data_IF_337595283148
#
_entry.id   IF_337595283148
#
_cell.length_a   1.000
_cell.length_b   1.000
_cell.length_c   1.000
_cell.angle_alpha   90.00
_cell.angle_beta   90.00
_cell.angle_gamma   90.00
#
_symmetry.space_group_name_H-M   'P 1'
#
loop_
_entity.id
_entity.type
_entity.pdbx_description
1 polymer ?
#
# COMPACT_ATOMS: atom_id res chain seq x y z
N UNK A 1 -11.74 3.25 21.83
CA UNK A 1 -11.50 2.33 21.03
C UNK A 1 -10.20 1.59 20.60
N UNK A 2 -10.10 0.46 21.47
CA UNK A 2 -8.76 -0.10 21.17
C UNK A 2 -8.46 -0.76 20.00
N UNK A 3 -6.84 -0.40 19.80
CA UNK A 3 -6.41 -1.13 18.48
C UNK A 3 -5.21 -2.09 19.42
N UNK A 4 -5.42 -3.20 17.84
CA UNK A 4 -4.92 -4.39 18.26
C UNK A 4 -3.19 -4.13 18.25
N UNK A 5 -1.93 -4.70 18.91
CA UNK A 5 -0.97 -4.79 19.23
C UNK A 5 0.03 -4.42 17.73
N UNK A 6 -0.56 -5.05 16.87
CA UNK A 6 -0.32 -4.83 15.79
C UNK A 6 -0.16 -3.69 15.30
N UNK A 7 -1.65 -3.17 15.39
CA UNK A 7 -1.98 -1.63 14.50
C UNK A 7 -1.15 -0.27 15.18
N UNK A 8 -0.81 -1.36 16.75
CA UNK A 8 0.10 -0.10 17.50
C UNK A 8 1.32 -0.26 17.05
N UNK A 9 1.87 -1.40 17.04
CA UNK A 9 3.35 -1.32 16.33
C UNK A 9 3.40 -0.80 15.16
N UNK A 10 2.75 -1.09 13.94
CA UNK A 10 2.62 -0.26 12.82
C UNK A 10 2.96 1.20 12.98
N UNK A 11 2.27 1.66 13.93
CA UNK A 11 1.52 3.10 14.24
C UNK A 11 3.07 3.82 14.69
N UNK A 12 3.66 3.38 15.64
CA UNK A 12 4.55 3.80 16.49
C UNK A 12 6.04 3.32 15.95
N UNK A 13 5.90 2.45 14.74
CA UNK A 13 7.36 1.53 14.28
C UNK A 13 6.70 1.69 12.49
N UNK A 14 6.40 3.06 11.58
CA UNK A 14 5.79 2.23 10.46
C UNK A 14 7.39 1.84 9.19
N UNK A 15 6.79 0.92 8.87
CA UNK A 15 7.75 0.16 8.35
C UNK A 15 7.72 0.92 6.44
N UNK A 16 8.86 1.10 6.06
CA UNK A 16 8.99 1.52 4.83
C UNK A 16 8.34 3.12 4.48
N UNK A 17 8.43 4.00 5.64
CA UNK A 17 8.06 5.33 5.47
C UNK A 17 9.08 6.12 4.65
N UNK A 18 8.31 6.94 3.78
CA UNK A 18 9.39 7.84 2.68
C UNK A 18 8.91 7.87 1.24
N UNK A 19 9.26 7.93 0.62
CA UNK A 19 9.22 8.47 -1.13
C UNK A 19 10.30 8.12 -2.26
N UNK A 20 9.95 7.58 -3.33
CA UNK A 20 10.98 7.56 -4.44
C UNK A 20 10.48 8.62 -5.12
N UNK A 21 11.38 8.65 -6.88
CA UNK A 21 10.58 9.51 -7.74
C UNK A 21 9.69 8.91 -8.68
N UNK A 22 8.95 9.70 -8.47
CA UNK A 22 7.79 9.25 -9.15
C UNK A 22 7.82 9.41 -10.85
N UNK A 23 8.45 9.85 -11.15
CA UNK A 23 8.82 10.14 -12.51
C UNK A 23 9.86 9.57 -13.24
N UNK A 24 10.34 7.86 -12.12
CA UNK A 24 11.19 6.52 -12.75
C UNK A 24 10.59 5.76 -13.14
N UNK A 25 10.56 5.43 -14.64
CA UNK A 25 10.12 4.19 -15.03
C UNK A 25 9.75 2.78 -14.28
N UNK A 26 10.88 2.61 -13.34
CA UNK A 26 10.52 1.41 -12.27
C UNK A 26 9.76 1.41 -11.22
N UNK A 27 8.71 2.88 -11.22
CA UNK A 27 8.14 3.30 -9.89
C UNK A 27 7.19 3.17 -10.63
N UNK A 28 5.98 2.72 -9.72
CA UNK A 28 4.67 2.71 -10.01
C UNK A 28 4.29 3.87 -8.33
N UNK A 29 3.16 4.17 -8.63
CA UNK A 29 3.01 5.72 -7.42
C UNK A 29 1.46 5.09 -7.31
N UNK A 30 0.46 5.27 -6.67
CA UNK A 30 -0.81 4.99 -6.29
C UNK A 30 -0.92 5.93 -5.22
N UNK A 31 -1.99 7.20 -5.67
CA UNK A 31 -2.39 7.59 -4.33
C UNK A 31 -4.29 7.68 -4.27
N UNK A 32 -4.51 7.12 -3.09
CA UNK A 32 -5.76 7.39 -2.40
C UNK A 32 -6.40 8.12 -1.32
N UNK A 33 -7.67 8.52 -1.27
CA UNK A 33 -8.03 8.87 -0.57
C UNK A 33 -9.59 9.14 0.36
N UNK A 34 -9.78 9.77 1.06
CA UNK A 34 -11.43 10.05 1.24
C UNK A 34 -11.18 11.60 2.19
N UNK A 35 -11.60 12.39 1.70
CA UNK A 35 -11.19 13.70 1.39
C UNK A 35 -12.41 13.75 3.65
N UNK A 36 -13.54 13.50 2.90
CA UNK A 36 -14.26 13.41 4.25
C UNK A 36 -14.29 12.95 5.35
N UNK A 37 -13.08 11.87 5.62
CA UNK A 37 -12.58 11.27 6.56
C UNK A 37 -11.17 12.12 6.49
N UNK A 38 -10.78 13.05 6.24
CA UNK A 38 -9.04 13.20 6.33
C UNK A 38 -7.91 12.30 5.66
N UNK A 39 -8.15 10.85 5.52
CA UNK A 39 -7.26 10.29 4.89
C UNK A 39 -6.49 10.21 3.78
N UNK A 40 -6.04 10.08 3.65
CA UNK A 40 -4.93 10.22 2.26
C UNK A 40 -3.71 9.21 2.23
N UNK A 41 -3.80 8.31 1.23
CA UNK A 41 -2.92 6.98 1.58
C UNK A 41 -1.89 7.48 0.05
N UNK A 42 -0.47 6.88 0.21
CA UNK A 42 0.27 7.26 -1.12
C UNK A 42 1.12 5.96 -0.96
N UNK A 43 1.02 5.33 -2.32
CA UNK A 43 2.22 3.86 -1.97
C UNK A 43 2.94 4.04 -3.29
N UNK A 44 4.28 3.94 -2.90
CA UNK A 44 4.95 3.62 -4.28
C UNK A 44 5.81 2.47 -4.16
N UNK A 45 5.63 1.77 -4.95
CA UNK A 45 6.42 0.58 -5.46
C UNK A 45 7.35 0.38 -6.49
N UNK A 46 8.96 -0.29 -6.14
CA UNK A 46 9.88 -0.37 -7.40
C UNK A 46 10.02 -1.67 -7.74
N UNK A 47 9.74 -1.78 -9.11
CA UNK A 47 9.73 -2.75 -9.49
C UNK A 47 10.73 -3.48 -10.42
N UNK A 48 11.51 -4.67 -10.54
CA UNK A 48 12.76 -5.32 -11.31
C UNK A 48 12.36 -5.70 -12.54
N UNK A 49 13.61 -6.12 -12.93
CA UNK A 49 13.28 -6.45 -14.83
C UNK A 49 12.60 -7.67 -14.81
N UNK A 50 12.48 -8.30 -13.96
CA UNK A 50 11.54 -9.58 -13.49
C UNK A 50 9.91 -9.81 -13.33
N UNK A 51 9.55 -8.31 -12.73
CA UNK A 51 8.27 -7.55 -12.35
C UNK A 51 8.22 -8.10 -11.35
N UNK A 52 9.04 -8.44 -10.20
CA UNK A 52 9.31 -8.56 -9.09
C UNK A 52 9.01 -7.62 -8.36
N UNK A 53 8.31 -6.74 -7.47
CA UNK A 53 8.39 -5.55 -6.58
C UNK A 53 9.74 -5.48 -5.39
N UNK A 54 10.45 -4.80 -5.73
CA UNK A 54 12.13 -5.26 -5.06
C UNK A 54 11.57 -4.16 -3.58
N UNK A 55 11.20 -2.86 -3.86
CA UNK A 55 10.96 -2.09 -2.60
C UNK A 55 9.41 -1.40 -2.27
N UNK A 56 9.11 -0.84 -1.54
CA UNK A 56 7.96 -0.33 -1.33
C UNK A 56 7.47 0.82 -0.55
N UNK A 57 7.77 2.09 -0.20
CA UNK A 57 7.91 3.28 0.07
C UNK A 57 6.16 3.38 0.55
N UNK A 58 5.42 4.28 1.55
CA UNK A 58 4.25 5.04 1.59
C UNK A 58 4.79 6.21 2.14
N UNK A 59 3.96 7.10 2.17
CA UNK A 59 3.04 8.13 2.92
C UNK A 59 1.99 8.50 2.85
N UNK A 60 1.23 8.55 4.25
CA UNK A 60 -0.15 8.46 4.76
C UNK A 60 -0.23 9.44 5.52
N UNK A 61 -1.26 10.25 5.17
CA UNK A 61 -2.07 10.98 6.64
C UNK A 61 -3.05 10.86 6.61
N UNK A 62 -3.68 10.62 7.93
CA UNK A 62 -4.62 9.85 8.75
C UNK A 62 -4.57 9.51 9.70
N UNK A 63 -5.78 8.75 10.23
CA UNK A 63 -5.63 8.20 11.84
C UNK A 63 -4.43 6.56 11.81
N UNK A 64 -3.91 6.30 12.93
CA UNK A 64 -3.33 5.11 13.30
C UNK A 64 -3.66 4.34 12.17
N UNK A 65 -4.75 3.40 12.40
CA UNK A 65 -5.38 2.50 11.47
C UNK A 65 -4.73 2.40 9.76
N UNK A 66 -5.25 3.77 9.41
CA UNK A 66 -4.41 4.34 7.78
C UNK A 66 -3.01 4.11 7.92
N UNK A 67 -2.20 4.53 8.67
CA UNK A 67 -0.87 4.36 8.69
C UNK A 67 -0.34 2.91 9.27
N UNK A 68 -1.04 1.92 9.62
CA UNK A 68 -0.42 0.65 9.80
C UNK A 68 -0.81 0.04 8.81
N UNK A 69 -1.85 0.34 8.29
CA UNK A 69 -2.20 -0.65 6.81
C UNK A 69 -1.72 -0.37 5.39
N UNK A 70 -0.98 0.92 5.80
CA UNK A 70 0.40 1.25 4.58
C UNK A 70 1.23 0.54 5.16
N UNK A 71 1.84 0.89 6.34
CA UNK A 71 3.42 -0.08 6.93
C UNK A 71 3.08 -1.99 6.40
N UNK A 72 1.94 -2.24 7.11
CA UNK A 72 1.52 -3.67 6.67
C UNK A 72 2.39 -4.05 5.35
N UNK A 73 1.22 -3.64 4.41
CA UNK A 73 0.99 -3.44 2.84
C UNK A 73 2.61 -3.43 2.26
N UNK A 74 3.11 -2.20 2.85
CA UNK A 74 4.50 -2.31 2.26
C UNK A 74 5.40 -3.42 2.32
N UNK A 75 5.10 -4.23 3.24
CA UNK A 75 5.98 -5.19 3.87
C UNK A 75 5.80 -6.67 2.94
N UNK A 76 4.02 -6.43 2.76
CA UNK A 76 3.69 -7.54 1.95
C UNK A 76 3.93 -7.49 0.93
N UNK A 77 3.83 -6.61 -0.17
CA UNK A 77 4.69 -6.12 -1.62
C UNK A 77 5.44 -6.60 -1.87
N UNK A 78 6.77 -6.56 -0.98
CA UNK A 78 8.37 -6.47 -1.30
C UNK A 78 8.24 -8.32 -1.73
N UNK A 79 8.56 -8.63 -2.60
CA UNK A 79 9.16 -9.66 -3.02
C UNK A 79 7.96 -10.48 -4.01
N UNK A 80 6.86 -10.14 -3.87
CA UNK A 80 5.29 -10.21 -4.99
C UNK A 80 5.49 -9.68 -6.51
N UNK A 81 5.14 -10.27 -7.33
CA UNK A 81 5.15 -10.04 -8.41
C UNK A 81 3.89 -9.43 -8.63
N UNK A 82 3.89 -8.43 -9.65
CA UNK A 82 2.28 -7.14 -9.75
C UNK A 82 1.21 -8.29 -9.16
N UNK A 83 0.87 -9.09 -10.04
CA UNK A 83 -0.61 -9.87 -10.27
C UNK A 83 -0.58 -10.62 -8.57
N UNK A 84 0.50 -11.39 -7.84
CA UNK A 84 0.87 -11.80 -6.70
C UNK A 84 -0.02 -9.98 -5.88
N UNK A 85 0.76 -9.09 -5.66
CA UNK A 85 -0.19 -7.83 -4.89
C UNK A 85 -0.82 -7.42 -5.41
N UNK A 86 -1.93 -7.25 -6.38
CA UNK A 86 -3.21 -7.17 -6.95
C UNK A 86 -3.70 -7.63 -6.38
N UNK A 87 -3.90 -9.19 -6.01
CA UNK A 87 -4.61 -10.34 -5.64
C UNK A 87 -5.09 -10.10 -3.70
N UNK A 88 -3.91 -9.24 -3.15
CA UNK A 88 -4.10 -8.80 -1.74
C UNK A 88 -5.58 -8.17 -1.45
N UNK A 89 -6.51 -8.87 -0.36
CA UNK A 89 -7.78 -8.38 -0.73
C UNK A 89 -7.42 -7.54 1.03
N UNK A 90 -8.10 -6.30 1.01
CA UNK A 90 -8.63 -5.42 2.20
C UNK A 90 -9.22 -6.33 3.37
N UNK A 91 -9.93 -7.50 3.26
CA UNK A 91 -9.96 -8.29 4.13
C UNK A 91 -9.17 -9.10 5.16
N UNK A 92 -8.04 -9.26 4.22
CA UNK A 92 -6.80 -9.96 4.59
C UNK A 92 -5.98 -9.24 5.38
N UNK A 93 -5.97 -7.67 5.32
CA UNK A 93 -5.44 -6.77 5.89
C UNK A 93 -6.18 -6.67 7.53
N UNK A 94 -7.23 -6.26 7.09
CA UNK A 94 -7.94 -6.16 8.42
C UNK A 94 -7.80 -7.12 9.28
N UNK A 95 -8.02 -8.70 9.09
CA UNK A 95 -8.22 -9.54 9.85
C UNK A 95 -6.22 -9.41 10.28
N UNK A 96 -5.41 -9.35 9.81
CA UNK A 96 -4.16 -8.86 10.34
C UNK A 96 -3.37 -8.06 11.08
N UNK A 97 -4.37 -7.03 10.92
CA UNK A 97 -4.28 -5.95 11.96
C UNK A 97 -5.05 -6.04 12.75
N UNK A 98 -6.34 -7.10 12.92
CA UNK A 98 -7.73 -6.53 13.73
C UNK A 98 -7.86 -5.55 13.77
N UNK A 99 -8.41 -5.08 12.91
CA UNK A 99 -9.15 -3.81 12.96
C UNK A 99 -10.57 -3.42 12.67
N UNK A 100 -11.28 -2.89 14.09
CA UNK A 100 -12.30 -2.20 14.53
C UNK A 100 -13.08 -2.33 13.62
N UNK A 101 -14.31 -2.66 13.56
CA UNK A 101 -15.36 -2.48 12.41
C UNK A 101 -15.70 -0.82 11.82
N UNK A 102 -15.05 0.25 12.73
CA UNK A 102 -15.06 1.44 12.05
C UNK A 102 -14.12 2.02 11.45
N UNK A 103 -13.16 1.23 11.33
CA UNK A 103 -11.77 1.06 10.62
C UNK A 103 -11.51 0.60 9.19
N UNK A 104 -12.27 -0.28 8.74
CA UNK A 104 -12.13 -1.20 7.63
C UNK A 104 -11.71 -0.69 6.50
N UNK A 105 -12.79 0.73 6.59
CA UNK A 105 -12.41 1.85 5.45
C UNK A 105 -10.65 1.86 4.93
N UNK A 106 -9.60 1.77 6.19
CA UNK A 106 -8.19 1.79 6.18
C UNK A 106 -7.65 0.74 5.30
N UNK A 107 -8.19 -0.42 5.38
CA UNK A 107 -7.78 -1.64 4.59
C UNK A 107 -7.99 -1.12 2.91
N UNK A 108 -9.63 -1.17 2.85
CA UNK A 108 -9.71 -0.51 1.57
C UNK A 108 -8.97 0.84 0.75
N UNK A 109 -8.79 1.41 1.88
CA UNK A 109 -8.07 2.32 1.19
C UNK A 109 -6.66 1.49 0.40
N UNK A 110 -5.81 0.83 1.35
CA UNK A 110 -4.47 0.14 1.44
C UNK A 110 -4.36 -1.12 0.28
N UNK A 111 -5.64 -1.12 -0.07
CA UNK A 111 -5.90 -2.73 -1.43
C UNK A 111 -5.84 -1.52 -2.49
N UNK A 112 -6.82 -0.22 -2.83
CA UNK A 112 -7.22 0.56 -3.62
C UNK A 112 -5.59 1.03 -3.93
N UNK A 113 -5.19 1.62 -3.10
CA UNK A 113 -3.58 2.07 -3.27
C UNK A 113 -2.75 0.83 -3.66
N UNK A 114 -2.31 -0.22 -3.59
CA UNK A 114 -1.38 -0.88 -4.02
C UNK A 114 -2.10 -1.48 -5.48
N UNK A 115 -3.22 -1.24 -5.85
CA UNK A 115 -4.06 -1.50 -7.17
C UNK A 115 -3.66 0.10 -8.09
N UNK A 116 -4.12 1.03 -7.57
CA UNK A 116 -3.28 2.32 -8.24
C UNK A 116 -2.02 2.09 -8.79
N UNK A 117 -0.51 1.87 -7.82
CA UNK A 117 0.68 1.91 -8.03
C UNK A 117 0.69 0.71 -9.31
N UNK A 118 0.42 -0.43 -9.23
CA UNK A 118 0.46 -0.94 -9.78
C UNK A 118 -0.13 -0.64 -11.70
N UNK A 119 -1.00 0.04 -11.25
CA UNK A 119 -2.01 0.82 -12.32
C UNK A 119 -1.17 1.55 -13.23
N UNK A 120 -0.38 2.52 -12.43
CA UNK A 120 0.24 3.52 -12.73
C UNK A 120 2.24 2.52 -13.29
N UNK A 121 2.70 1.92 -12.64
CA UNK A 121 3.70 1.15 -12.81
C UNK A 121 3.16 0.29 -14.41
N UNK A 122 1.94 -0.06 -14.87
CA UNK A 122 1.85 -0.33 -15.82
C UNK A 122 1.46 0.51 -17.38
N UNK A 123 0.80 1.32 -16.56
CA UNK A 123 0.41 2.49 -17.53
C UNK A 123 2.08 3.37 -18.24
N UNK A 124 3.04 3.04 -17.66
CA UNK A 124 4.91 3.63 -17.93
C UNK A 124 5.46 2.37 -18.80
N UNK A 125 4.78 1.31 -18.76
CA UNK A 125 5.32 -0.35 -19.85
C UNK A 125 4.07 -0.75 -20.56
N UNK A 126 3.89 0.14 -21.27
CA UNK A 126 2.64 -0.32 -22.01
C UNK A 126 2.57 -1.29 -23.35
N UNK A 127 3.94 -1.90 -23.25
CA UNK A 127 4.32 -2.62 -24.14
C UNK A 127 4.57 -4.39 -23.72
N UNK A 128 4.62 -3.57 -21.94
CA UNK A 128 5.00 -5.15 -20.94
C UNK A 128 3.72 -5.39 -20.32
N UNK A 129 2.82 -6.59 -20.89
CA UNK A 129 1.54 -7.05 -20.67
C UNK A 129 1.64 -8.34 -19.43
N UNK A 130 2.75 -8.35 -19.19
CA UNK A 130 3.10 -9.49 -18.53
C UNK A 130 3.41 -9.76 -17.04
N UNK A 131 2.99 -8.28 -16.85
CA UNK A 131 4.01 -8.03 -15.25
C UNK A 131 2.50 -7.48 -13.94
#
# INVERSE_FOLDING_TARGET
MAYSEKVIDHYENPRNVGKMDAGDVNVGTGMVGVPACGDVMKLQIRVDEQGIIRDAKFKTYGCGSAIASSSLVTEWVKGKTLDQAGAIKNVEIAQELALPPVKIHCSILAEDAIKAAIADYRKKHPDDTNH
#
